data_IF_753982967491
#
_entry.id   IF_753982967491
#
_cell.length_a   1.000
_cell.length_b   1.000
_cell.length_c   1.000
_cell.angle_alpha   90.00
_cell.angle_beta   90.00
_cell.angle_gamma   90.00
#
_symmetry.space_group_name_H-M   'P 1'
#
loop_
_entity.id
_entity.type
_entity.pdbx_description
1 polymer ?
#
# COMPACT_ATOMS: atom_id res chain seq x y z
N UNK A 1 32.45 -66.80 22.67
CA UNK A 1 30.99 -65.91 22.26
C UNK A 1 30.60 -64.78 23.04
N UNK A 2 31.28 -63.98 22.45
CA UNK A 2 30.81 -62.59 22.23
C UNK A 2 31.22 -61.34 22.13
N UNK A 3 32.79 -61.11 21.52
CA UNK A 3 33.39 -59.99 20.79
C UNK A 3 32.92 -59.50 20.03
N UNK A 4 32.10 -60.32 18.91
CA UNK A 4 31.56 -59.95 17.65
C UNK A 4 30.20 -59.07 17.94
N UNK A 5 29.52 -59.11 19.09
CA UNK A 5 28.33 -58.62 19.23
C UNK A 5 28.77 -56.81 19.45
N UNK A 6 29.82 -56.56 20.60
CA UNK A 6 30.40 -55.40 20.57
C UNK A 6 30.91 -54.56 19.35
N UNK A 7 31.34 -55.07 18.47
CA UNK A 7 31.92 -54.66 17.61
C UNK A 7 30.57 -54.57 16.29
N UNK A 8 29.56 -54.65 16.21
CA UNK A 8 28.60 -54.48 15.58
C UNK A 8 27.57 -53.22 15.97
N UNK A 9 27.41 -53.34 16.81
CA UNK A 9 26.96 -51.82 17.94
C UNK A 9 27.37 -50.83 17.58
N UNK A 10 29.27 -50.55 18.01
CA UNK A 10 29.45 -49.35 17.81
C UNK A 10 29.54 -48.83 16.35
N UNK A 11 29.82 -49.57 15.03
CA UNK A 11 29.65 -49.26 13.99
C UNK A 11 28.04 -48.57 13.70
N UNK A 12 27.42 -49.21 14.12
CA UNK A 12 25.75 -48.60 13.62
C UNK A 12 25.79 -47.50 14.58
N UNK A 13 26.57 -47.18 15.70
CA UNK A 13 26.32 -45.63 16.31
C UNK A 13 27.23 -44.62 15.52
N UNK A 14 28.27 -44.79 14.74
CA UNK A 14 28.86 -43.82 13.88
C UNK A 14 28.15 -43.42 12.40
N UNK A 15 26.97 -44.58 12.61
CA UNK A 15 26.39 -44.46 11.05
C UNK A 15 25.66 -43.13 10.95
N UNK A 16 25.14 -42.88 12.43
CA UNK A 16 24.14 -41.82 13.10
C UNK A 16 24.49 -40.58 12.89
N UNK A 17 25.50 -40.00 12.56
CA UNK A 17 26.45 -38.63 12.84
C UNK A 17 26.19 -38.50 12.13
N UNK A 18 26.34 -38.82 10.86
CA UNK A 18 26.48 -38.02 9.31
C UNK A 18 25.28 -37.55 8.56
N UNK A 19 24.40 -38.02 9.42
CA UNK A 19 22.51 -37.88 8.78
C UNK A 19 22.02 -36.37 8.58
N UNK A 20 22.62 -35.42 9.93
CA UNK A 20 21.61 -34.31 9.82
C UNK A 20 22.46 -32.82 10.06
N UNK A 21 23.76 -33.10 8.17
CA UNK A 21 23.45 -31.68 7.44
C UNK A 21 22.27 -31.64 6.55
N UNK A 22 21.09 -31.36 7.09
CA UNK A 22 20.24 -30.47 6.35
C UNK A 22 20.48 -28.99 6.19
N UNK A 23 21.60 -28.68 4.69
CA UNK A 23 21.04 -27.51 4.62
C UNK A 23 19.57 -27.73 4.06
N UNK A 24 18.95 -26.54 5.39
CA UNK A 24 17.78 -25.99 5.29
C UNK A 24 17.97 -24.74 4.98
N UNK A 25 17.55 -24.62 3.25
CA UNK A 25 17.62 -23.19 2.92
C UNK A 25 17.04 -22.24 3.76
N UNK A 26 17.26 -21.63 4.45
CA UNK A 26 16.63 -20.39 4.97
C UNK A 26 15.69 -19.84 3.84
N UNK A 27 14.84 -19.97 4.12
CA UNK A 27 13.52 -19.55 3.08
C UNK A 27 13.86 -17.79 3.56
N UNK A 28 14.40 -17.21 2.87
CA UNK A 28 14.16 -16.00 2.56
C UNK A 28 13.00 -15.29 2.73
N UNK A 29 12.87 -14.63 3.82
CA UNK A 29 11.67 -14.07 3.98
C UNK A 29 11.02 -13.06 2.89
N UNK A 30 9.89 -13.17 2.30
CA UNK A 30 9.63 -12.32 1.29
C UNK A 30 8.81 -11.28 1.91
N UNK A 31 9.18 -10.05 1.71
CA UNK A 31 8.20 -9.02 2.50
C UNK A 31 7.36 -8.53 1.24
N UNK A 32 5.84 -8.76 1.23
CA UNK A 32 5.40 -7.99 0.24
C UNK A 32 4.82 -6.58 0.71
N UNK A 33 5.02 -5.63 -0.65
CA UNK A 33 4.41 -4.54 -0.19
C UNK A 33 3.35 -4.22 -0.82
N UNK A 34 1.89 -4.05 -0.88
CA UNK A 34 1.11 -3.28 -1.85
C UNK A 34 1.25 -2.00 -2.13
N UNK A 35 1.01 -1.56 -3.52
CA UNK A 35 1.07 -0.28 -3.95
C UNK A 35 0.26 -0.45 -5.22
N UNK A 36 -0.76 0.85 -5.41
CA UNK A 36 -1.78 1.22 -6.52
C UNK A 36 -0.99 1.18 -7.94
N UNK A 37 -1.25 0.77 -8.96
CA UNK A 37 -0.73 1.07 -9.90
C UNK A 37 -0.35 2.23 -10.65
N UNK A 38 0.75 2.27 -10.92
CA UNK A 38 0.99 4.01 -11.59
C UNK A 38 2.65 4.32 -10.72
N UNK A 39 2.64 5.72 -9.94
CA UNK A 39 3.73 6.05 -9.27
C UNK A 39 3.97 5.10 -7.92
N UNK A 40 3.09 5.13 -7.60
CA UNK A 40 3.89 4.69 -5.79
C UNK A 40 3.94 2.94 -6.57
N UNK A 41 3.78 2.04 -7.42
CA UNK A 41 4.19 0.46 -7.95
C UNK A 41 5.52 0.98 -8.04
N UNK A 42 6.07 1.93 -8.83
CA UNK A 42 7.27 1.93 -9.61
C UNK A 42 7.88 2.64 -8.35
N UNK A 43 7.61 3.70 -7.75
CA UNK A 43 8.37 3.79 -6.54
C UNK A 43 9.09 2.34 -5.48
N UNK A 44 7.69 1.62 -5.20
CA UNK A 44 8.29 0.39 -4.46
C UNK A 44 9.22 -0.53 -5.22
N UNK A 45 8.97 -0.60 -6.88
CA UNK A 45 9.88 -1.40 -7.62
C UNK A 45 11.12 -1.04 -7.47
N UNK A 46 11.33 0.45 -7.48
CA UNK A 46 12.91 1.25 -7.13
C UNK A 46 13.04 0.40 -5.73
N UNK A 47 12.49 0.44 -4.82
CA UNK A 47 13.17 0.22 -3.23
C UNK A 47 13.17 -1.11 -3.60
N UNK A 48 12.41 -1.92 -3.90
CA UNK A 48 12.79 -3.71 -4.32
C UNK A 48 13.91 -4.13 -4.41
N UNK A 49 14.55 -3.51 -5.63
CA UNK A 49 15.91 -3.09 -6.41
C UNK A 49 16.98 -2.96 -5.69
N UNK A 50 16.72 -1.82 -4.74
CA UNK A 50 18.16 -1.76 -3.77
C UNK A 50 18.32 -2.90 -2.47
N UNK A 51 16.52 -2.91 -2.19
CA UNK A 51 16.55 -4.38 -1.09
C UNK A 51 17.17 -5.24 -1.68
N UNK A 52 17.33 -5.80 -2.33
CA UNK A 52 17.75 -7.09 -2.92
C UNK A 52 19.31 -6.71 -2.89
N UNK A 53 19.79 -5.97 -3.05
CA UNK A 53 21.36 -5.55 -2.73
C UNK A 53 22.01 -5.86 -1.32
N UNK A 54 20.91 -5.63 -0.47
CA UNK A 54 21.19 -6.17 0.96
C UNK A 54 20.82 -7.28 1.39
N UNK A 55 20.08 -8.09 0.06
CA UNK A 55 20.10 -9.85 0.86
C UNK A 55 18.32 -9.01 1.61
N UNK A 56 17.47 -7.63 1.14
CA UNK A 56 16.13 -8.05 1.64
C UNK A 56 15.43 -8.82 -0.28
N UNK A 57 14.46 -9.24 0.08
CA UNK A 57 13.37 -9.48 -0.71
C UNK A 57 11.85 -9.20 -0.90
N UNK A 58 11.89 -8.76 -1.79
CA UNK A 58 10.61 -7.65 -1.64
C UNK A 58 10.01 -8.08 -2.92
N UNK A 59 8.42 -8.04 -2.82
CA UNK A 59 7.73 -8.58 -3.76
C UNK A 59 6.10 -7.60 -3.53
N UNK A 60 6.23 -6.72 -4.85
CA UNK A 60 5.49 -5.76 -5.26
C UNK A 60 4.13 -6.08 -5.39
N UNK A 61 2.97 -6.63 -4.77
CA UNK A 61 1.80 -6.61 -5.24
C UNK A 61 0.96 -5.19 -5.17
N UNK A 62 0.56 -5.42 -6.89
CA UNK A 62 -0.46 -4.14 -7.49
C UNK A 62 -1.09 -3.98 -7.60
N UNK A 63 -2.54 -3.11 -6.64
CA UNK A 63 -3.93 -2.37 -6.79
C UNK A 63 -3.94 -2.05 -7.50
N UNK A 64 -5.53 -2.58 -8.21
CA UNK A 64 -6.24 -1.47 -9.14
C UNK A 64 -6.92 -0.20 -8.28
N UNK A 65 -7.68 -0.60 -6.82
CA UNK A 65 -7.89 0.33 -6.42
C UNK A 65 -7.78 0.68 -4.92
N UNK A 66 -8.42 1.72 -4.21
CA UNK A 66 -8.29 2.57 -2.84
C UNK A 66 -8.65 1.63 -1.81
N UNK A 67 -9.26 0.19 -2.05
CA UNK A 67 -10.10 0.03 -0.72
C UNK A 67 -9.33 -1.33 -0.03
N UNK A 68 -8.49 -1.61 -1.02
CA UNK A 68 -8.38 -2.88 -0.87
C UNK A 68 -6.99 -3.06 -0.47
N UNK A 69 -5.85 -2.36 -1.05
CA UNK A 69 -4.61 -2.25 -0.05
C UNK A 69 -4.73 -2.21 1.56
N UNK A 70 -5.61 -1.35 2.47
CA UNK A 70 -5.13 -1.45 3.95
C UNK A 70 -5.66 -2.70 3.90
N UNK A 71 -7.08 -3.26 3.39
CA UNK A 71 -7.66 -4.93 4.20
C UNK A 71 -6.91 -5.87 3.82
N UNK A 72 -6.01 -5.77 2.97
CA UNK A 72 -4.94 -6.70 2.62
C UNK A 72 -3.71 -6.65 4.10
N UNK A 73 -3.24 -5.36 4.19
CA UNK A 73 -2.53 -5.12 5.20
C UNK A 73 -3.13 -5.32 6.48
N UNK A 74 -4.45 -5.64 6.49
CA UNK A 74 -4.52 -5.36 8.25
C UNK A 74 -5.07 -6.98 8.46
N UNK A 75 -5.58 -7.54 7.43
CA UNK A 75 -5.43 -9.11 7.35
C UNK A 75 -3.95 -9.78 7.03
N UNK A 76 -2.96 -9.25 7.18
CA UNK A 76 -1.74 -9.59 7.04
C UNK A 76 -1.43 -10.38 5.45
N UNK A 77 -2.50 -10.33 4.48
CA UNK A 77 -1.98 -10.81 3.57
C UNK A 77 -0.23 -10.02 2.33
N UNK A 78 -0.55 -8.59 2.80
CA UNK A 78 1.09 -8.20 2.94
C UNK A 78 1.76 -7.52 4.36
N UNK A 79 2.85 -6.91 4.24
CA UNK A 79 3.30 -6.77 5.06
C UNK A 79 3.35 -5.08 5.43
N UNK A 80 3.57 -4.78 4.38
CA UNK A 80 3.28 -2.94 3.91
C UNK A 80 2.70 -2.47 3.10
N UNK A 81 2.00 -1.61 2.72
CA UNK A 81 1.56 -0.32 1.73
C UNK A 81 2.26 0.87 1.64
N UNK A 82 2.14 1.33 -0.01
CA UNK A 82 2.73 2.47 -0.07
C UNK A 82 1.76 3.35 -1.22
N UNK A 83 0.55 4.13 -0.81
CA UNK A 83 -0.40 4.69 -1.65
C UNK A 83 -1.03 6.15 -1.37
N UNK A 84 -1.60 5.92 0.12
CA UNK A 84 -2.11 6.72 0.96
C UNK A 84 -1.88 7.78 1.63
N UNK A 85 -2.87 9.18 1.40
CA UNK A 85 -1.99 10.14 2.34
C UNK A 85 -2.84 9.83 3.72
N UNK A 86 -2.58 10.55 5.03
CA UNK A 86 -2.87 10.38 6.21
C UNK A 86 -4.08 10.32 6.44
N UNK A 87 -4.92 11.19 6.49
CA UNK A 87 -6.76 10.99 6.60
C UNK A 87 -7.04 9.81 5.59
N UNK A 88 -6.68 9.58 5.07
CA UNK A 88 -7.42 8.21 3.74
C UNK A 88 -7.25 7.05 5.32
N UNK A 89 -5.69 6.98 5.45
CA UNK A 89 -5.71 5.98 6.85
C UNK A 89 -6.40 5.94 7.93
N UNK A 90 -6.48 7.25 8.25
CA UNK A 90 -7.40 7.59 9.53
C UNK A 90 -8.46 7.28 9.50
N UNK A 91 -9.27 7.81 8.60
CA UNK A 91 -10.90 7.30 7.96
C UNK A 91 -10.67 5.71 8.15
N UNK A 92 -10.02 4.60 7.43
CA UNK A 92 -9.60 3.39 7.34
C UNK A 92 -9.79 2.80 8.75
N UNK A 93 -8.94 3.23 9.60
CA UNK A 93 -8.77 2.75 11.27
C UNK A 93 -9.88 3.75 11.94
N UNK A 94 -10.61 4.26 11.65
CA UNK A 94 -11.90 4.94 12.52
C UNK A 94 -13.23 3.64 12.00
N UNK A 95 -13.21 2.98 10.47
CA UNK A 95 -14.09 2.92 10.00
C UNK A 95 -14.21 1.14 10.21
N UNK A 96 -13.14 0.89 10.72
CA UNK A 96 -12.78 -0.71 10.76
C UNK A 96 -12.37 -1.14 12.00
N UNK A 97 -12.03 -0.52 12.93
CA UNK A 97 -11.50 -0.80 14.51
C UNK A 97 -9.90 -0.82 14.18
N UNK A 98 -9.47 -0.83 12.87
CA UNK A 98 -7.73 -1.23 12.70
C UNK A 98 -6.87 -0.16 13.38
N UNK A 99 -5.47 -0.36 12.97
CA UNK A 99 -4.81 0.35 14.04
C UNK A 99 -3.42 0.24 13.30
N UNK A 100 -3.87 0.44 12.00
CA UNK A 100 -2.80 0.58 10.58
C UNK A 100 -2.07 1.62 11.18
N UNK A 101 -0.82 1.96 10.84
CA UNK A 101 0.31 3.34 11.64
C UNK A 101 1.19 3.38 10.17
N UNK A 102 1.14 4.78 10.18
CA UNK A 102 2.40 5.02 9.33
C UNK A 102 3.72 5.22 9.68
N UNK A 103 4.68 4.28 8.70
CA UNK A 103 5.80 4.37 9.18
C UNK A 103 6.62 5.23 8.30
N UNK A 104 6.18 6.20 7.02
CA UNK A 104 6.89 7.19 6.85
C UNK A 104 6.49 7.73 5.35
N UNK A 105 6.85 8.41 4.56
CA UNK A 105 6.36 9.13 3.46
C UNK A 105 7.12 8.56 2.21
N UNK A 106 6.67 8.84 1.27
CA UNK A 106 7.39 8.21 -0.35
C UNK A 106 7.03 9.29 -1.52
N UNK A 107 5.85 9.68 -1.47
CA UNK A 107 5.59 10.42 -2.98
C UNK A 107 4.60 11.35 -2.04
N UNK A 108 4.47 12.51 -2.68
CA UNK A 108 3.29 13.45 -2.92
C UNK A 108 2.89 13.62 -3.99
N UNK A 109 1.57 12.79 -4.35
CA UNK A 109 1.00 13.14 -5.68
C UNK A 109 -0.55 14.16 -5.42
N UNK A 110 0.41 15.66 -6.42
CA UNK A 110 -1.09 16.56 -6.60
C UNK A 110 -2.44 16.12 -7.04
N UNK A 111 -3.16 16.56 -6.45
CA UNK A 111 -4.06 16.66 -7.25
C UNK A 111 -4.42 17.93 -8.33
N UNK A 112 -5.51 17.63 -9.24
CA UNK A 112 -5.77 18.52 -10.25
C UNK A 112 -6.71 18.56 -11.30
N UNK A 113 -7.04 19.74 -11.42
CA UNK A 113 -8.42 19.32 -12.35
C UNK A 113 -7.53 19.44 -13.82
N UNK A 114 -8.15 18.17 -14.31
CA UNK A 114 -7.82 17.60 -16.05
C UNK A 114 -9.30 17.73 -17.43
N UNK A 115 -9.42 18.29 -18.56
CA UNK A 115 -10.04 18.21 -18.94
C UNK A 115 -9.58 17.72 -20.61
N UNK A 116 -10.28 16.89 -21.62
CA UNK A 116 -9.87 17.16 -22.82
C UNK A 116 -10.61 17.59 -23.91
N UNK A 117 -11.91 18.34 -22.87
CA UNK A 117 -12.87 19.17 -23.48
C UNK A 117 -12.74 20.33 -23.75
N UNK A 118 -11.99 21.12 -22.55
CA UNK A 118 -11.78 22.76 -22.20
C UNK A 118 -10.40 23.14 -22.11
N UNK A 119 -10.42 23.81 -22.33
CA UNK A 119 -8.67 24.42 -22.57
C UNK A 119 -8.13 25.15 -21.57
N UNK A 120 -9.11 25.42 -20.70
CA UNK A 120 -9.13 26.73 -19.68
C UNK A 120 -10.21 26.61 -18.71
N UNK A 121 -9.86 27.27 -17.27
CA UNK A 121 -10.78 26.84 -16.17
C UNK A 121 -11.87 28.40 -17.10
N UNK A 122 -11.63 29.52 -17.89
CA UNK A 122 -12.61 30.17 -17.80
C UNK A 122 -13.77 29.83 -18.99
N UNK A 123 -12.87 28.81 -20.09
CA UNK A 123 -14.08 28.16 -20.84
C UNK A 123 -14.81 27.04 -20.37
N UNK A 124 -15.14 26.53 -19.23
CA UNK A 124 -15.61 25.75 -18.82
C UNK A 124 -17.53 26.18 -18.58
N UNK A 125 -18.71 25.71 -19.33
CA UNK A 125 -19.87 26.49 -19.00
C UNK A 125 -20.28 25.90 -17.68
N UNK A 126 -21.12 27.02 -17.38
CA UNK A 126 -22.13 26.73 -16.63
C UNK A 126 -23.07 25.34 -16.90
N UNK A 127 -23.29 24.18 -15.58
CA UNK A 127 -23.63 23.39 -15.45
C UNK A 127 -22.78 22.16 -16.27
N UNK A 128 -21.46 22.27 -16.45
CA UNK A 128 -20.72 21.46 -16.68
C UNK A 128 -20.33 20.09 -15.82
N UNK A 129 -20.42 18.72 -16.23
CA UNK A 129 -20.22 17.98 -15.33
C UNK A 129 -18.84 16.97 -15.10
N UNK A 130 -18.56 17.10 -14.04
CA UNK A 130 -17.23 17.38 -13.58
C UNK A 130 -17.05 16.18 -12.27
N UNK A 131 -16.46 15.11 -12.43
CA UNK A 131 -16.07 14.09 -11.73
C UNK A 131 -15.34 14.18 -10.57
N UNK A 132 -15.47 13.78 -9.23
CA UNK A 132 -14.35 14.27 -8.46
C UNK A 132 -14.69 12.17 -8.07
N UNK A 133 -13.38 12.66 -6.93
CA UNK A 133 -13.03 11.18 -5.90
C UNK A 133 -14.38 10.82 -4.75
N UNK A 134 -14.79 9.57 -5.43
CA UNK A 134 -15.96 8.58 -4.49
C UNK A 134 -15.88 8.95 -2.99
N UNK A 135 -14.27 8.26 -2.83
CA UNK A 135 -14.08 8.45 -1.36
C UNK A 135 -14.36 9.62 -0.70
N UNK A 136 -14.69 9.62 0.86
CA UNK A 136 -14.59 11.14 1.95
C UNK A 136 -13.73 11.83 1.92
N UNK A 137 -12.16 11.53 1.83
CA UNK A 137 -11.21 12.81 1.99
C UNK A 137 -10.74 12.54 0.98
N UNK A 138 -11.00 12.14 -0.55
CA UNK A 138 -10.26 12.70 -1.69
C UNK A 138 -11.31 13.46 -2.04
N UNK A 139 -12.73 12.86 -2.12
CA UNK A 139 -13.76 13.78 -2.52
C UNK A 139 -14.05 15.32 -2.01
N UNK A 140 -13.78 15.08 -0.29
CA UNK A 140 -13.16 16.46 -0.03
C UNK A 140 -12.33 17.64 -0.70
N UNK A 141 -11.43 16.94 -0.79
CA UNK A 141 -10.22 17.30 -1.73
C UNK A 141 -10.24 18.09 -3.06
N UNK A 142 -10.99 17.42 -3.72
CA UNK A 142 -11.52 17.57 -5.15
C UNK A 142 -12.36 18.30 -4.79
N UNK A 143 -13.35 18.99 -3.71
CA UNK A 143 -14.19 19.88 -3.89
C UNK A 143 -13.60 21.12 -3.42
N UNK A 144 -12.40 20.76 -2.39
CA UNK A 144 -11.50 22.44 -2.12
C UNK A 144 -10.76 22.93 -3.61
N UNK A 145 -10.46 22.07 -3.95
CA UNK A 145 -10.18 22.50 -5.51
C UNK A 145 -10.57 23.14 -6.20
N UNK A 146 -12.18 22.82 -6.32
CA UNK A 146 -13.17 23.12 -7.47
C UNK A 146 -13.28 24.28 -6.70
N UNK A 147 -13.54 24.59 -5.90
CA UNK A 147 -13.20 26.27 -5.00
C UNK A 147 -12.46 27.40 -4.95
N UNK A 148 -11.24 26.81 -4.88
CA UNK A 148 -9.69 27.83 -5.43
C UNK A 148 -10.18 27.71 -6.82
N UNK A 149 -9.99 27.01 -7.68
CA UNK A 149 -10.53 26.82 -8.54
C UNK A 149 -11.29 28.21 -9.33
N UNK A 150 -12.72 28.49 -8.36
CA UNK A 150 -13.58 29.32 -8.95
C UNK A 150 -15.03 28.91 -9.86
N UNK A 151 -14.74 27.18 -9.53
CA UNK A 151 -15.86 26.15 -10.46
C UNK A 151 -17.05 26.10 -9.27
N UNK A 152 -17.28 26.11 -7.57
CA UNK A 152 -18.06 26.37 -7.12
C UNK A 152 -17.93 27.31 -6.04
N UNK A 153 -18.99 27.14 -5.02
CA UNK A 153 -18.60 27.92 -3.61
C UNK A 153 -19.11 26.80 -2.84
N UNK A 154 -18.32 26.74 -1.12
CA UNK A 154 -18.71 25.84 -0.14
C UNK A 154 -18.79 25.98 0.89
N UNK A 155 -19.89 25.64 1.99
CA UNK A 155 -20.21 26.28 3.10
C UNK A 155 -18.33 26.92 4.16
N UNK A 156 -18.98 27.85 4.89
CA UNK A 156 -18.14 28.11 5.91
C UNK A 156 -17.51 27.02 7.07
N UNK A 157 -16.46 26.60 6.37
CA UNK A 157 -15.86 25.74 7.78
C UNK A 157 -15.72 24.12 6.76
N UNK A 158 -16.64 23.71 5.65
CA UNK A 158 -17.02 22.60 5.11
C UNK A 158 -15.13 21.97 5.37
N UNK A 159 -13.80 23.07 5.17
CA UNK A 159 -12.94 22.02 5.14
C UNK A 159 -12.70 20.69 4.53
N UNK A 160 -11.63 20.02 4.93
CA UNK A 160 -11.19 18.68 4.40
C UNK A 160 -12.26 17.27 4.02
N UNK A 161 -13.15 17.96 5.20
CA UNK A 161 -14.41 17.09 5.13
C UNK A 161 -15.52 17.29 4.20
N UNK A 162 -15.28 18.36 3.52
CA UNK A 162 -16.63 18.89 2.28
C UNK A 162 -16.99 17.70 1.90
N UNK A 163 -18.39 17.56 1.56
CA UNK A 163 -19.52 17.09 0.92
C UNK A 163 -19.91 17.53 -0.02
N UNK A 164 -20.75 17.17 -1.85
CA UNK A 164 -21.83 17.34 -1.79
C UNK A 164 -23.19 18.43 -1.60
N UNK A 165 -22.85 18.59 -0.59
CA UNK A 165 -24.46 19.15 0.44
C UNK A 165 -23.50 20.23 0.98
N UNK A 166 -22.67 19.95 0.96
CA UNK A 166 -21.86 21.50 1.28
C UNK A 166 -21.41 22.47 0.15
N UNK A 167 -21.92 22.07 -0.80
CA UNK A 167 -21.51 22.90 -2.29
C UNK A 167 -23.02 24.46 -1.93
N UNK A 168 -22.97 25.69 -2.55
CA UNK A 168 -23.85 27.17 -2.04
C UNK A 168 -24.15 27.20 -3.59
#
# INVERSE_FOLDING_TARGET
MNSYKKITASLLALAFIFGVTGCGKKDEAIIKIGATVGPHAQVVQAVAKEAAKQGINIELVEFSDYITPNAALDDGSIQLNSYQHQPFLDNFNDNHDSKLVSIGRSILMRMGVYSNKYSSLDSIPDNARIAIPNDPTNGGRGLLLLEDAGLISLKDNAGFNASLNDIV
#
